data_IF_700837140194
#
_entry.id   IF_700837140194
#
_cell.length_a   1.000
_cell.length_b   1.000
_cell.length_c   1.000
_cell.angle_alpha   90.00
_cell.angle_beta   90.00
_cell.angle_gamma   90.00
#
_symmetry.space_group_name_H-M   'P 1'
#
loop_
_entity.id
_entity.type
_entity.pdbx_description
1 polymer ?
#
# COMPACT_ATOMS: atom_id res chain seq x y z
N UNK A 1 21.90 40.89 -54.61
CA UNK A 1 21.48 39.88 -55.55
C UNK A 1 21.61 38.42 -54.78
N UNK A 2 19.78 38.08 -54.62
CA UNK A 2 20.11 36.78 -54.53
C UNK A 2 20.60 35.82 -53.37
N UNK A 3 19.77 35.51 -52.18
CA UNK A 3 18.67 34.67 -52.36
C UNK A 3 19.39 33.00 -51.68
N UNK A 4 18.88 32.69 -50.53
CA UNK A 4 19.34 32.09 -49.51
C UNK A 4 18.37 31.21 -48.24
N UNK A 5 17.53 31.63 -48.57
CA UNK A 5 16.24 31.39 -47.72
C UNK A 5 15.54 30.23 -48.39
N UNK A 6 15.80 28.77 -47.13
CA UNK A 6 15.46 27.28 -47.87
C UNK A 6 16.04 26.12 -46.95
N UNK A 7 15.34 25.74 -46.12
CA UNK A 7 16.07 24.92 -44.99
C UNK A 7 16.09 24.57 -43.90
N UNK A 8 15.23 25.61 -43.35
CA UNK A 8 15.10 25.17 -41.47
C UNK A 8 13.77 24.32 -41.35
N UNK A 9 12.98 23.93 -42.31
CA UNK A 9 11.59 23.30 -42.12
C UNK A 9 11.31 22.03 -42.60
N UNK A 10 12.86 21.25 -42.99
CA UNK A 10 12.61 20.04 -43.23
C UNK A 10 13.58 19.16 -42.11
N UNK A 11 13.67 19.77 -41.04
CA UNK A 11 14.71 18.97 -40.10
C UNK A 11 13.70 18.15 -39.14
N UNK A 12 12.65 18.43 -38.68
CA UNK A 12 11.62 18.25 -37.43
C UNK A 12 10.77 17.06 -37.83
N UNK A 13 10.44 16.74 -39.19
CA UNK A 13 9.56 15.57 -39.75
C UNK A 13 10.19 14.08 -39.71
N UNK A 14 11.49 13.85 -39.29
CA UNK A 14 12.09 12.64 -39.41
C UNK A 14 12.35 11.84 -38.21
N UNK A 15 11.97 12.42 -36.87
CA UNK A 15 12.47 11.21 -35.83
C UNK A 15 11.44 11.30 -34.98
N UNK A 16 10.16 11.82 -35.22
CA UNK A 16 8.96 10.82 -34.82
C UNK A 16 8.08 10.21 -34.86
N UNK A 17 8.66 8.88 -36.08
CA UNK A 17 8.63 7.48 -36.19
C UNK A 17 9.04 6.11 -35.54
N UNK A 18 9.96 6.37 -35.07
CA UNK A 18 10.11 5.54 -34.16
C UNK A 18 10.06 4.84 -32.95
N UNK A 19 8.96 5.90 -32.30
CA UNK A 19 9.20 5.74 -30.81
C UNK A 19 7.77 4.80 -30.66
N UNK A 20 7.21 3.93 -31.98
CA UNK A 20 5.93 2.92 -31.94
C UNK A 20 6.38 1.63 -32.45
N UNK A 21 7.46 1.33 -31.74
CA UNK A 21 7.72 -0.09 -32.30
C UNK A 21 9.05 -0.78 -31.23
N UNK A 22 8.95 -0.85 -30.09
CA UNK A 22 9.29 -1.19 -28.95
C UNK A 22 8.65 -2.22 -28.65
N UNK A 23 8.79 -3.60 -28.78
CA UNK A 23 7.99 -4.46 -28.30
C UNK A 23 7.61 -4.28 -27.20
N UNK A 24 6.48 -5.36 -27.06
CA UNK A 24 5.24 -5.45 -25.60
C UNK A 24 6.22 -6.00 -24.30
N UNK A 25 7.03 -5.15 -23.95
CA UNK A 25 7.60 -5.68 -22.25
C UNK A 25 6.43 -4.95 -21.40
N UNK A 26 5.59 -6.32 -20.78
CA UNK A 26 4.79 -6.04 -19.77
C UNK A 26 5.08 -5.09 -18.37
N UNK A 27 4.74 -4.16 -19.15
CA UNK A 27 5.46 -2.99 -17.37
C UNK A 27 4.10 -2.78 -16.49
N UNK A 28 4.93 -3.63 -15.86
CA UNK A 28 3.63 -3.72 -14.50
C UNK A 28 3.93 -2.33 -13.89
N UNK A 29 3.15 -1.40 -14.53
CA UNK A 29 2.39 -0.16 -13.67
C UNK A 29 3.84 0.37 -12.85
N UNK A 30 5.28 -0.61 -12.78
CA UNK A 30 6.01 0.57 -11.48
C UNK A 30 6.28 1.70 -12.19
N UNK A 31 6.10 3.02 -11.74
CA UNK A 31 6.63 4.31 -12.05
C UNK A 31 8.20 4.42 -12.24
N UNK A 32 9.00 3.48 -11.45
CA UNK A 32 10.45 3.49 -11.38
C UNK A 32 10.99 2.75 -12.46
N UNK A 33 10.01 1.88 -13.19
CA UNK A 33 10.75 0.75 -14.36
C UNK A 33 10.36 1.91 -15.60
N UNK A 34 9.61 2.70 -15.18
CA UNK A 34 9.07 3.75 -16.34
C UNK A 34 10.38 4.55 -16.29
N UNK A 35 10.90 5.36 -15.16
CA UNK A 35 11.88 6.13 -14.84
C UNK A 35 13.28 5.91 -15.38
N UNK A 36 13.28 4.11 -15.07
CA UNK A 36 14.44 3.87 -15.81
C UNK A 36 14.60 3.43 -17.33
N UNK A 37 13.55 3.14 -17.92
CA UNK A 37 13.59 3.30 -19.01
C UNK A 37 13.28 4.17 -20.25
N UNK A 38 12.96 5.49 -19.30
CA UNK A 38 12.85 7.01 -19.67
C UNK A 38 14.50 7.11 -19.68
N UNK A 39 15.41 6.65 -19.75
CA UNK A 39 16.68 6.99 -19.22
C UNK A 39 16.58 8.32 -18.52
N UNK A 40 15.71 8.34 -17.80
CA UNK A 40 15.74 10.27 -16.69
C UNK A 40 16.85 10.38 -15.89
N UNK A 41 17.52 11.35 -16.45
CA UNK A 41 18.47 11.97 -15.48
C UNK A 41 18.25 12.03 -13.90
N UNK A 42 18.15 10.84 -13.20
CA UNK A 42 18.13 11.04 -11.70
C UNK A 42 19.46 11.67 -10.99
N UNK A 43 19.61 12.55 -11.13
CA UNK A 43 21.07 13.49 -10.29
C UNK A 43 21.18 12.52 -8.69
N UNK A 44 20.61 11.30 -8.48
CA UNK A 44 21.40 10.69 -7.39
C UNK A 44 22.66 10.02 -7.78
N UNK A 45 23.72 10.20 -6.55
CA UNK A 45 25.23 9.77 -6.88
C UNK A 45 24.79 8.32 -6.51
N UNK A 46 24.24 7.16 -7.08
CA UNK A 46 24.40 6.05 -7.25
C UNK A 46 25.71 5.40 -6.81
N UNK A 47 26.11 4.48 -6.56
CA UNK A 47 27.11 3.65 -5.99
C UNK A 47 27.76 2.82 -7.17
N UNK A 48 28.30 3.14 -8.50
CA UNK A 48 28.71 2.37 -9.61
C UNK A 48 28.63 0.87 -9.61
N UNK A 49 27.71 0.24 -10.66
CA UNK A 49 27.52 -0.97 -10.09
C UNK A 49 28.86 -1.59 -10.34
N UNK A 50 29.37 -2.61 -9.04
CA UNK A 50 30.57 -3.07 -9.30
C UNK A 50 30.35 -4.85 -10.10
N UNK A 51 30.72 -4.72 -11.40
CA UNK A 51 30.30 -5.69 -11.84
C UNK A 51 30.16 -6.99 -11.44
N UNK A 52 28.89 -7.80 -11.55
CA UNK A 52 28.67 -9.29 -11.59
C UNK A 52 29.23 -10.07 -11.01
N UNK A 53 28.62 -10.86 -9.80
CA UNK A 53 28.53 -11.99 -9.44
C UNK A 53 27.51 -11.75 -8.71
N UNK A 54 26.28 -11.37 -9.13
CA UNK A 54 24.69 -11.31 -8.57
C UNK A 54 24.34 -13.15 -8.44
N UNK A 55 24.42 -13.30 -7.51
CA UNK A 55 23.02 -14.05 -7.07
C UNK A 55 21.40 -12.96 -7.06
N UNK A 56 20.92 -12.59 -8.19
CA UNK A 56 19.44 -12.10 -7.78
C UNK A 56 19.31 -12.45 -6.46
N UNK A 57 18.86 -11.56 -5.46
CA UNK A 57 18.58 -12.17 -4.27
C UNK A 57 16.95 -11.18 -4.73
N UNK A 58 15.90 -11.97 -4.90
CA UNK A 58 15.06 -11.76 -5.32
C UNK A 58 14.37 -11.60 -4.10
N UNK A 59 13.73 -10.24 -3.83
CA UNK A 59 13.33 -9.77 -2.83
C UNK A 59 12.18 -9.85 -2.52
N UNK A 60 11.76 -10.38 -1.45
CA UNK A 60 10.16 -10.53 -1.02
C UNK A 60 9.13 -9.61 -0.92
N UNK A 61 8.43 -8.97 -2.62
CA UNK A 61 7.75 -8.01 -2.66
C UNK A 61 6.16 -8.46 -2.73
N UNK A 62 6.15 -9.60 -1.57
CA UNK A 62 4.52 -10.18 -1.96
C UNK A 62 3.65 -9.37 -0.86
N UNK A 63 2.67 -8.73 -1.01
CA UNK A 63 2.11 -8.42 0.19
C UNK A 63 0.83 -7.61 -0.73
N UNK A 64 -0.68 -8.01 0.23
CA UNK A 64 -1.64 -7.49 -0.45
C UNK A 64 -2.43 -6.69 1.40
N UNK A 65 -2.14 -5.35 1.63
CA UNK A 65 -3.05 -4.42 2.16
C UNK A 65 -4.25 -4.34 1.80
N UNK A 66 -5.31 -3.85 2.43
CA UNK A 66 -6.37 -3.16 2.05
C UNK A 66 -7.13 -2.20 3.46
N UNK A 67 -7.21 -1.02 3.48
CA UNK A 67 -8.01 -0.46 4.16
C UNK A 67 -9.53 0.04 4.01
N UNK A 68 -10.04 0.19 4.47
CA UNK A 68 -11.58 0.82 3.95
C UNK A 68 -12.29 1.81 4.93
N UNK A 69 -13.09 2.68 4.93
CA UNK A 69 -13.69 3.79 5.64
C UNK A 69 -15.20 3.03 6.05
N UNK A 70 -15.15 2.57 7.08
CA UNK A 70 -16.76 2.09 7.54
C UNK A 70 -17.50 2.70 9.01
N UNK A 71 -18.45 2.77 9.04
CA UNK A 71 -19.21 3.79 9.72
C UNK A 71 -18.31 4.17 11.39
N UNK A 72 -17.50 3.82 12.20
CA UNK A 72 -17.17 3.83 13.22
C UNK A 72 -15.45 4.27 13.19
N UNK A 73 -15.40 4.38 11.92
CA UNK A 73 -13.63 4.61 11.75
C UNK A 73 -12.86 3.93 10.47
N UNK A 74 -11.94 3.53 10.26
CA UNK A 74 -11.17 2.35 9.41
C UNK A 74 -11.00 1.31 9.88
N UNK A 75 -11.06 0.06 8.75
CA UNK A 75 -10.79 -1.01 9.22
C UNK A 75 -9.45 -1.13 7.93
N UNK A 76 -8.57 -2.06 8.75
CA UNK A 76 -7.64 -1.93 7.90
C UNK A 76 -6.84 -3.54 8.17
N UNK A 77 -6.58 -4.07 6.86
CA UNK A 77 -6.18 -5.94 6.94
C UNK A 77 -4.90 -5.93 5.79
N UNK A 78 -4.47 -6.94 6.31
CA UNK A 78 -2.91 -7.46 5.19
C UNK A 78 -3.13 -8.78 5.59
N UNK A 79 -3.01 -9.65 4.47
CA UNK A 79 -2.45 -10.72 4.42
C UNK A 79 -1.50 -11.48 5.32
N UNK A 80 -1.04 -12.69 5.41
CA UNK A 80 0.07 -12.75 6.36
C UNK A 80 1.10 -14.00 5.47
N UNK A 81 0.95 -13.74 4.19
CA UNK A 81 2.08 -14.58 3.20
C UNK A 81 3.10 -13.89 3.09
N UNK A 82 4.48 -14.29 3.31
CA UNK A 82 5.80 -14.00 2.54
C UNK A 82 6.59 -14.80 1.87
N UNK A 83 6.89 -14.24 0.64
CA UNK A 83 7.19 -14.84 -0.69
C UNK A 83 9.01 -14.53 -0.50
N UNK A 84 9.52 -15.22 -1.26
CA UNK A 84 10.83 -15.01 -1.90
C UNK A 84 10.62 -15.81 -3.84
N UNK A 85 10.03 -14.63 -4.96
CA UNK A 85 10.13 -15.36 -5.64
C UNK A 85 8.72 -15.96 -5.70
N UNK A 86 8.94 -17.18 -6.43
CA UNK A 86 7.44 -18.42 -6.06
C UNK A 86 7.44 -19.00 -4.89
N UNK A 87 8.04 -18.97 -4.07
CA UNK A 87 8.21 -19.99 -2.72
C UNK A 87 7.99 -19.38 -1.70
N UNK A 88 6.73 -20.21 -0.85
CA UNK A 88 6.69 -19.32 0.34
C UNK A 88 7.45 -19.63 1.27
N UNK A 89 7.59 -18.51 2.16
CA UNK A 89 9.01 -18.44 3.00
C UNK A 89 8.52 -18.80 4.64
N UNK A 90 7.19 -17.75 4.65
CA UNK A 90 6.46 -17.63 5.77
C UNK A 90 5.26 -17.22 6.00
N UNK A 91 4.41 -17.70 6.51
CA UNK A 91 2.81 -17.51 6.37
C UNK A 91 2.08 -16.59 7.77
N UNK A 92 2.95 -16.25 8.74
CA UNK A 92 2.52 -15.66 9.68
C UNK A 92 3.26 -13.93 9.87
N UNK A 93 3.56 -13.19 8.88
CA UNK A 93 3.93 -12.09 8.74
C UNK A 93 3.10 -11.11 9.26
N UNK A 94 3.51 -10.08 10.21
CA UNK A 94 2.78 -8.72 10.12
C UNK A 94 2.59 -7.74 9.72
N UNK A 95 1.67 -7.60 8.69
CA UNK A 95 1.36 -6.12 7.95
C UNK A 95 1.18 -4.90 8.07
N UNK A 96 0.06 -5.48 9.18
CA UNK A 96 -0.45 -3.80 9.81
C UNK A 96 0.09 -3.59 11.17
N UNK A 97 0.38 -2.37 11.37
CA UNK A 97 1.69 -2.50 12.19
C UNK A 97 1.07 -1.21 13.16
N UNK A 98 0.53 -1.02 14.45
CA UNK A 98 0.09 -0.17 15.17
C UNK A 98 1.28 0.57 15.05
N UNK A 99 1.46 2.18 14.95
CA UNK A 99 2.17 3.43 15.68
C UNK A 99 2.08 3.86 16.45
N UNK A 100 0.91 4.40 16.94
CA UNK A 100 0.00 4.79 17.86
C UNK A 100 -1.34 4.62 18.21
N UNK A 101 -1.87 5.44 18.86
CA UNK A 101 -3.11 5.22 20.00
C UNK A 101 -4.25 5.04 18.97
N UNK A 102 -3.92 5.86 17.76
CA UNK A 102 -5.09 6.38 16.54
C UNK A 102 -4.97 6.26 15.20
N UNK A 103 -3.43 5.78 14.93
CA UNK A 103 -2.82 5.36 13.82
C UNK A 103 -2.24 3.59 13.61
N UNK A 104 -2.07 3.54 12.17
CA UNK A 104 -1.37 2.12 12.08
C UNK A 104 -1.23 2.03 10.62
N UNK A 105 0.11 1.56 10.46
CA UNK A 105 0.72 1.31 8.89
C UNK A 105 0.51 -0.07 8.69
N UNK A 106 -0.31 0.23 7.45
CA UNK A 106 -0.39 -1.12 6.74
C UNK A 106 0.60 -1.39 5.34
N UNK A 107 1.63 -1.84 5.36
CA UNK A 107 3.08 -2.00 4.31
C UNK A 107 2.88 -2.61 3.74
N UNK A 108 3.34 -2.31 2.24
CA UNK A 108 3.77 -3.32 1.11
C UNK A 108 5.42 -3.15 0.25
N UNK A 109 5.86 -4.33 0.04
CA UNK A 109 7.26 -4.07 -0.54
C UNK A 109 8.16 -4.57 0.63
N UNK A 110 9.22 -3.89 0.82
CA UNK A 110 10.27 -4.46 1.52
C UNK A 110 10.10 -4.62 2.86
N UNK A 111 9.49 -6.05 3.58
CA UNK A 111 9.41 -5.87 4.91
C UNK A 111 10.51 -5.18 5.62
N UNK A 112 11.74 -5.37 5.66
CA UNK A 112 12.99 -4.88 6.68
C UNK A 112 12.97 -3.55 6.70
N UNK A 113 12.27 -2.52 5.34
CA UNK A 113 12.76 -1.15 5.13
C UNK A 113 11.57 -0.71 5.57
N UNK A 114 10.19 -1.79 5.76
CA UNK A 114 8.94 -1.40 6.32
C UNK A 114 8.85 -1.28 7.53
N UNK A 115 9.24 -2.35 8.20
CA UNK A 115 9.53 -2.39 10.06
C UNK A 115 9.96 -1.55 10.00
N UNK A 116 11.27 -0.99 10.16
CA UNK A 116 12.29 -0.19 10.19
C UNK A 116 11.39 1.39 10.25
N UNK A 117 10.89 1.67 9.14
CA UNK A 117 10.20 3.01 9.03
C UNK A 117 9.17 2.59 9.99
N UNK A 118 8.54 1.55 10.30
CA UNK A 118 6.95 1.61 11.47
C UNK A 118 8.20 1.63 12.59
N UNK A 119 9.07 1.17 13.47
CA UNK A 119 9.75 1.49 13.99
C UNK A 119 9.66 3.08 14.79
N UNK A 120 10.64 3.50 13.86
CA UNK A 120 11.17 5.26 14.25
C UNK A 120 9.95 6.16 14.16
N UNK A 121 8.56 5.83 13.04
CA UNK A 121 7.47 6.61 13.27
C UNK A 121 7.36 6.24 14.54
N UNK A 122 7.04 4.93 15.54
CA UNK A 122 6.77 5.06 16.66
C UNK A 122 7.59 5.23 17.70
N UNK A 123 8.33 5.29 17.56
CA UNK A 123 9.32 5.78 18.34
C UNK A 123 9.29 7.23 18.81
N UNK A 124 9.23 7.99 17.32
CA UNK A 124 9.50 9.24 17.13
C UNK A 124 7.97 10.31 17.34
N UNK A 125 6.93 9.10 17.57
CA UNK A 125 5.39 10.03 17.66
C UNK A 125 5.79 9.99 19.52
N UNK A 126 5.85 8.53 20.00
CA UNK A 126 6.05 8.32 21.68
C UNK A 126 6.74 9.55 22.20
N UNK A 127 8.52 10.00 21.51
CA UNK A 127 9.20 10.53 22.17
C UNK A 127 8.40 12.22 21.93
N UNK A 128 7.67 12.65 20.90
CA UNK A 128 7.14 13.91 20.61
C UNK A 128 6.21 13.72 21.66
N UNK A 129 4.84 13.34 21.93
CA UNK A 129 4.26 12.86 22.94
C UNK A 129 4.34 13.35 24.42
N UNK A 130 5.61 12.63 24.82
CA UNK A 130 6.51 12.99 26.20
C UNK A 130 7.34 14.11 26.09
N UNK A 131 8.10 14.34 25.16
CA UNK A 131 8.61 15.53 25.10
C UNK A 131 7.68 17.10 25.33
N UNK A 132 6.36 16.90 24.36
CA UNK A 132 5.99 17.84 24.43
C UNK A 132 4.30 17.75 24.72
N UNK A 133 4.28 17.30 25.87
CA UNK A 133 2.96 16.44 25.92
C UNK A 133 1.51 16.98 25.58
N UNK A 134 1.63 16.55 24.51
CA UNK A 134 0.68 16.31 23.34
C UNK A 134 0.95 15.26 22.00
N UNK A 135 -0.20 15.43 20.96
CA UNK A 135 -0.10 14.45 20.02
C UNK A 135 0.25 15.42 18.75
N UNK A 136 1.18 14.98 17.88
CA UNK A 136 2.02 14.77 16.78
C UNK A 136 0.74 15.08 16.16
N UNK A 137 0.22 16.64 15.35
CA UNK A 137 -0.48 16.99 14.50
C UNK A 137 -0.47 15.84 13.37
N UNK A 138 -1.89 15.82 12.83
CA UNK A 138 -2.17 15.11 11.68
C UNK A 138 -0.81 15.34 10.26
N UNK A 139 -0.45 16.35 10.29
CA UNK A 139 0.30 16.88 9.50
C UNK A 139 1.54 16.54 9.53
N UNK A 140 2.29 16.58 10.92
CA UNK A 140 3.12 16.47 11.08
C UNK A 140 3.67 14.88 11.28
N UNK A 141 2.52 13.94 11.55
CA UNK A 141 2.88 12.10 10.87
C UNK A 141 2.36 12.24 9.53
N UNK A 142 2.02 12.70 8.53
CA UNK A 142 2.18 12.33 7.35
C UNK A 142 3.37 13.14 7.01
N UNK A 143 4.15 14.23 7.14
CA UNK A 143 5.55 14.80 6.82
C UNK A 143 6.54 14.00 6.95
N UNK A 144 6.28 13.08 8.30
CA UNK A 144 7.12 12.39 8.90
C UNK A 144 7.55 10.70 7.95
N UNK A 145 6.11 10.49 7.86
CA UNK A 145 6.47 9.00 7.07
C UNK A 145 6.48 9.65 5.93
N UNK A 146 6.50 10.66 5.03
CA UNK A 146 6.78 11.03 4.07
C UNK A 146 8.39 11.01 3.44
N UNK A 147 9.12 11.81 4.53
CA UNK A 147 10.29 11.91 4.83
C UNK A 147 10.96 10.66 5.00
N UNK A 148 10.64 9.21 5.78
CA UNK A 148 11.32 8.34 6.16
C UNK A 148 11.13 7.40 4.43
N UNK A 149 10.28 7.83 4.00
CA UNK A 149 9.86 7.02 2.24
C UNK A 149 10.90 7.58 1.75
N UNK A 150 11.43 9.07 1.37
CA UNK A 150 11.90 10.02 0.88
C UNK A 150 13.23 9.39 0.88
N UNK A 151 14.05 9.17 2.73
CA UNK A 151 15.48 8.40 3.11
C UNK A 151 15.53 7.34 2.48
N UNK A 152 14.45 6.52 2.13
CA UNK A 152 14.81 5.14 1.19
C UNK A 152 15.18 5.25 0.09
N UNK A 153 14.72 6.04 -0.81
CA UNK A 153 14.51 6.18 -2.23
C UNK A 153 15.67 5.58 -3.21
N UNK A 154 16.93 5.80 -2.26
CA UNK A 154 17.97 5.54 -3.41
C UNK A 154 18.25 4.01 -3.68
N UNK A 155 17.75 3.17 -2.30
CA UNK A 155 17.53 1.96 -2.15
C UNK A 155 16.68 1.22 -3.11
N UNK A 156 14.86 1.71 -3.13
CA UNK A 156 14.21 1.73 -3.84
C UNK A 156 14.42 2.08 -5.28
N UNK A 157 15.24 3.03 -5.83
CA UNK A 157 15.80 3.04 -7.37
C UNK A 157 16.48 1.70 -8.11
N UNK A 158 17.69 1.06 -6.85
CA UNK A 158 17.83 0.06 -6.95
C UNK A 158 16.97 -1.34 -6.89
N UNK A 159 16.00 -1.00 -6.92
CA UNK A 159 15.12 -2.23 -6.75
C UNK A 159 15.25 -3.25 -5.23
N UNK A 160 15.55 -2.57 -4.15
CA UNK A 160 16.31 -3.25 -2.90
C UNK A 160 15.29 -3.00 -2.16
N UNK A 161 14.74 -1.89 -1.78
CA UNK A 161 13.38 -1.56 -0.76
C UNK A 161 12.65 -0.50 -0.71
N UNK A 162 11.86 -0.55 -2.29
CA UNK A 162 10.55 -0.10 -1.97
C UNK A 162 9.46 -0.39 -1.46
N UNK A 163 8.91 0.53 -0.62
CA UNK A 163 7.99 0.52 0.56
C UNK A 163 6.60 1.30 -0.22
N UNK A 164 5.55 1.32 -0.25
CA UNK A 164 4.41 1.24 -0.64
C UNK A 164 3.28 1.23 0.31
N UNK A 165 2.95 2.01 1.51
CA UNK A 165 2.48 2.16 2.64
C UNK A 165 1.44 2.63 2.65
N UNK A 166 0.03 2.13 3.59
CA UNK A 166 -1.24 3.02 3.58
C UNK A 166 -0.89 3.20 5.01
N UNK A 167 -1.09 4.37 5.29
CA UNK A 167 -1.37 5.01 7.04
C UNK A 167 -3.26 5.17 7.33
N UNK A 168 -3.37 4.64 8.14
CA UNK A 168 -4.51 5.18 8.39
C UNK A 168 -4.87 5.74 9.67
N UNK A 169 -5.81 6.01 10.15
CA UNK A 169 -5.36 6.80 11.47
C UNK A 169 -7.26 7.46 12.03
N UNK A 170 -7.12 7.85 12.67
CA UNK A 170 -8.47 8.40 13.61
C UNK A 170 -7.72 9.84 13.96
N UNK A 171 -8.71 10.84 13.33
CA UNK A 171 -8.75 12.42 14.00
C UNK A 171 -9.35 12.65 14.76
N UNK A 172 -8.85 13.03 16.11
CA UNK A 172 -9.82 13.62 17.13
C UNK A 172 -10.23 14.90 16.86
N UNK A 173 -10.10 15.58 15.91
CA UNK A 173 -10.33 16.68 16.12
C UNK A 173 -11.15 17.40 14.67
N UNK A 174 -11.60 15.98 14.09
CA UNK A 174 -12.53 15.83 13.28
C UNK A 174 -14.23 16.52 13.60
N UNK A 175 -14.92 16.80 13.06
CA UNK A 175 -16.10 17.41 13.40
C UNK A 175 -17.03 16.79 14.27
N UNK A 176 -17.97 16.99 14.94
CA UNK A 176 -19.09 15.70 15.55
C UNK A 176 -19.58 14.95 14.92
N UNK A 177 -20.08 15.35 13.76
CA UNK A 177 -20.82 15.25 12.52
C UNK A 177 -20.10 14.32 11.33
N UNK A 178 -18.63 14.13 11.56
CA UNK A 178 -18.09 13.50 10.48
C UNK A 178 -17.22 12.15 10.99
N UNK A 179 -17.11 11.09 10.82
CA UNK A 179 -16.11 10.04 10.74
C UNK A 179 -14.97 10.16 10.42
N UNK A 180 -13.95 10.81 11.75
CA UNK A 180 -12.82 11.13 11.83
C UNK A 180 -11.58 9.87 11.12
N UNK A 181 -12.45 8.93 10.42
CA UNK A 181 -11.22 7.82 9.85
C UNK A 181 -10.85 8.12 8.92
N UNK A 182 -8.99 8.45 8.39
CA UNK A 182 -9.10 8.69 7.57
C UNK A 182 -7.64 7.70 6.74
N UNK A 183 -7.41 7.43 5.57
CA UNK A 183 -6.75 6.85 4.96
C UNK A 183 -6.34 7.23 4.22
N UNK A 184 -4.45 7.09 4.15
CA UNK A 184 -3.56 8.18 3.24
C UNK A 184 -3.09 7.16 2.74
N UNK A 185 -2.47 7.25 1.34
CA UNK A 185 -1.96 6.54 0.15
C UNK A 185 -0.65 6.93 0.13
N UNK A 186 0.37 6.33 -0.16
CA UNK A 186 1.67 6.85 -0.25
C UNK A 186 2.03 6.21 -1.86
N UNK A 187 3.15 6.68 -2.45
CA UNK A 187 3.64 6.34 -3.51
C UNK A 187 5.58 6.21 -3.07
N UNK A 188 6.38 5.89 -3.67
CA UNK A 188 7.19 5.44 -3.55
C UNK A 188 8.56 6.89 -2.99
N UNK A 189 7.63 7.68 -3.68
CA UNK A 189 8.44 8.99 -3.56
C UNK A 189 8.03 9.79 -2.41
N UNK A 190 7.48 9.25 -1.85
CA UNK A 190 6.90 9.87 0.01
C UNK A 190 5.43 10.93 -0.33
N UNK A 191 5.35 11.08 -1.82
CA UNK A 191 4.14 11.44 -1.88
C UNK A 191 2.81 10.96 -1.02
N UNK A 192 1.63 11.73 -0.53
CA UNK A 192 0.65 11.36 0.28
C UNK A 192 -0.76 11.60 -0.84
N UNK A 193 -1.66 10.86 -0.92
CA UNK A 193 -2.95 11.04 -1.47
C UNK A 193 -3.84 10.80 0.01
N UNK A 194 -4.61 11.46 0.17
CA UNK A 194 -6.22 11.51 1.14
C UNK A 194 -7.14 10.41 -0.03
N UNK A 195 -7.57 9.15 0.39
CA UNK A 195 -8.28 8.47 0.21
C UNK A 195 -9.82 8.56 0.65
N UNK A 196 -10.91 8.60 0.75
CA UNK A 196 -12.30 9.20 0.98
C UNK A 196 -12.69 7.47 1.32
N UNK A 197 -12.84 6.59 0.90
CA UNK A 197 -13.44 5.29 1.26
C UNK A 197 -12.50 4.47 1.52
N UNK A 198 -11.67 3.95 0.13
CA UNK A 198 -10.70 3.13 0.54
C UNK A 198 -9.19 3.08 -0.14
N UNK A 199 -8.13 2.10 0.23
CA UNK A 199 -6.96 2.08 0.00
C UNK A 199 -6.61 0.55 -0.16
N UNK A 200 -5.61 0.54 -0.86
CA UNK A 200 -5.33 -1.13 -1.49
C UNK A 200 -4.01 -0.81 -2.34
N UNK A 201 -2.91 -1.62 -1.53
CA UNK A 201 -1.79 -1.92 -2.37
C UNK A 201 -1.23 -3.04 -2.28
N UNK A 202 -0.24 -3.19 -2.97
CA UNK A 202 0.51 -4.86 -2.89
C UNK A 202 0.41 -5.74 -3.94
N UNK A 203 0.47 -6.91 -4.37
CA UNK A 203 0.13 -7.59 -5.84
C UNK A 203 -0.99 -7.83 -5.81
N UNK A 204 -1.52 -8.22 -4.81
CA UNK A 204 -3.07 -9.07 -5.15
C UNK A 204 -4.38 -7.33 -5.45
N UNK A 205 -3.64 -6.33 -4.93
CA UNK A 205 -4.33 -4.80 -4.84
C UNK A 205 -5.08 -5.07 -6.14
N UNK A 206 -4.90 -5.20 -7.25
CA UNK A 206 -5.20 -5.25 -8.63
C UNK A 206 -6.83 -5.95 -8.60
N UNK A 207 -6.88 -6.72 -8.01
CA UNK A 207 -7.93 -7.80 -7.94
C UNK A 207 -9.38 -7.34 -6.69
N UNK A 208 -8.89 -6.44 -5.22
CA UNK A 208 -9.32 -5.73 -4.99
C UNK A 208 -10.39 -4.75 -5.18
N UNK A 209 -9.23 -3.88 -5.72
CA UNK A 209 -9.52 -2.25 -5.99
C UNK A 209 -10.99 -2.42 -6.98
N UNK A 210 -10.94 -3.19 -7.92
CA UNK A 210 -12.15 -3.25 -8.85
C UNK A 210 -13.04 -3.42 -7.97
N UNK A 211 -13.48 -4.68 -7.12
CA UNK A 211 -14.82 -5.02 -6.32
C UNK A 211 -15.18 -3.36 -5.28
N UNK A 212 -13.66 -3.23 -4.54
CA UNK A 212 -13.99 -2.26 -3.52
C UNK A 212 -14.83 -0.92 -4.40
N UNK A 213 -14.40 -0.67 -5.47
CA UNK A 213 -15.07 0.48 -6.23
C UNK A 213 -16.85 0.07 -6.40
N UNK A 214 -16.69 -0.82 -7.34
CA UNK A 214 -18.26 -1.51 -7.14
C UNK A 214 -19.30 -1.45 -6.04
N UNK A 215 -18.39 -1.95 -5.15
CA UNK A 215 -19.56 -1.78 -3.65
C UNK A 215 -19.44 -0.49 -3.41
N UNK A 216 -18.71 0.32 -3.58
CA UNK A 216 -18.79 1.60 -2.80
C UNK A 216 -19.59 2.56 -4.31
N UNK A 217 -19.81 1.80 -5.19
CA UNK A 217 -21.05 2.62 -5.80
C UNK A 217 -22.31 1.91 -6.06
N UNK A 218 -22.42 1.02 -5.86
CA UNK A 218 -23.47 -0.39 -6.34
C UNK A 218 -24.08 -1.02 -5.28
N UNK A 219 -23.26 -1.05 -4.37
CA UNK A 219 -24.04 -2.19 -3.14
C UNK A 219 -25.04 -1.04 -2.12
N UNK A 220 -25.98 -1.71 -2.05
CA UNK A 220 -27.26 -1.31 -0.94
C UNK A 220 -27.10 -0.58 0.20
N UNK A 221 -25.35 -1.44 0.67
CA UNK A 221 -25.10 -0.49 1.72
C UNK A 221 -23.59 -0.12 1.09
N UNK A 222 -23.43 1.09 1.30
CA UNK A 222 -22.02 1.62 0.98
C UNK A 222 -21.17 1.44 2.19
N UNK A 223 -19.55 1.26 1.66
CA UNK A 223 -18.34 0.35 2.29
C UNK A 223 -18.64 1.76 3.54
N UNK A 224 -18.82 2.91 3.77
CA UNK A 224 -19.14 4.15 4.78
C UNK A 224 -20.13 3.74 5.99
N UNK A 225 -21.19 2.95 5.38
CA UNK A 225 -22.39 2.59 6.18
C UNK A 225 -22.39 1.01 7.14
N UNK A 226 -21.59 0.58 6.81
CA UNK A 226 -20.95 -1.06 7.07
C UNK A 226 -20.89 -1.15 8.45
N UNK A 227 -21.61 -1.61 9.21
CA UNK A 227 -20.80 -2.01 10.63
C UNK A 227 -19.64 -2.63 10.41
N UNK A 228 -18.99 -3.19 11.68
CA UNK A 228 -17.77 -3.97 11.94
C UNK A 228 -17.54 -5.04 11.42
N UNK A 229 -18.80 -6.09 11.41
CA UNK A 229 -18.78 -7.26 11.06
C UNK A 229 -19.08 -7.22 9.71
N UNK A 230 -19.62 -6.55 9.14
CA UNK A 230 -20.35 -5.97 7.20
C UNK A 230 -18.71 -5.84 6.90
N UNK A 231 -17.82 -4.97 7.32
CA UNK A 231 -16.45 -4.35 6.57
C UNK A 231 -15.76 -5.63 6.83
N UNK A 232 -15.59 -6.49 8.08
CA UNK A 232 -14.00 -7.78 8.14
C UNK A 232 -14.68 -8.74 7.46
N UNK A 233 -16.24 -9.18 7.06
CA UNK A 233 -15.78 -9.93 6.27
C UNK A 233 -16.18 -9.48 4.67
N UNK A 234 -16.86 -8.44 4.44
CA UNK A 234 -15.78 -7.85 2.80
C UNK A 234 -14.61 -7.94 2.69
N UNK A 235 -13.91 -7.70 4.10
CA UNK A 235 -12.61 -7.20 3.72
C UNK A 235 -11.68 -8.85 3.31
N UNK A 236 -12.17 -9.43 4.27
CA UNK A 236 -11.86 -11.33 4.23
C UNK A 236 -12.06 -12.10 3.01
N UNK A 237 -13.25 -11.51 2.56
CA UNK A 237 -13.58 -12.47 0.87
C UNK A 237 -13.16 -11.62 0.04
N UNK A 238 -12.02 -9.83 -0.05
CA UNK A 238 -11.86 -9.62 -1.08
C UNK A 238 -10.34 -10.54 -0.82
N UNK A 239 -9.86 -10.60 0.00
CA UNK A 239 -8.45 -11.17 0.87
C UNK A 239 -8.37 -12.35 -0.36
N UNK A 240 -9.22 -13.32 0.13
CA UNK A 240 -9.73 -14.77 -0.42
C UNK A 240 -9.67 -14.63 -2.20
N UNK A 241 -10.36 -13.63 -2.76
CA UNK A 241 -10.70 -13.44 -3.91
C UNK A 241 -9.24 -13.33 -4.72
N UNK A 242 -9.01 -12.39 -3.88
CA UNK A 242 -7.32 -12.10 -4.54
C UNK A 242 -6.14 -13.04 -4.72
N UNK A 243 -6.38 -14.03 -3.22
CA UNK A 243 -5.47 -15.26 -3.04
C UNK A 243 -5.77 -16.36 -3.74
N UNK A 244 -6.74 -16.21 -5.17
CA UNK A 244 -7.21 -17.22 -5.92
C UNK A 244 -6.32 -16.63 -7.31
N UNK A 245 -6.21 -15.53 -7.42
CA UNK A 245 -5.38 -15.15 -8.79
C UNK A 245 -3.80 -14.67 -8.75
N UNK A 246 -4.01 -14.73 -6.81
CA UNK A 246 -2.08 -13.99 -6.65
C UNK A 246 -1.55 -14.69 -5.73
N UNK A 247 -0.34 -15.93 -6.10
CA UNK A 247 0.20 -16.61 -5.25
C UNK A 247 1.18 -15.92 -4.34
N UNK A 248 1.19 -14.71 -4.08
CA UNK A 248 1.91 -13.65 -3.32
C UNK A 248 1.27 -13.61 -2.21
N UNK A 249 -0.27 -13.29 -2.40
CA UNK A 249 -1.09 -13.21 -1.49
C UNK A 249 -1.68 -14.20 -1.14
N UNK A 250 -1.91 -14.27 0.93
CA UNK A 250 -3.09 -15.72 1.34
C UNK A 250 -4.33 -14.89 1.98
N UNK A 251 -5.20 -15.67 1.81
CA UNK A 251 -6.77 -15.38 2.24
C UNK A 251 -6.88 -16.08 3.04
N UNK A 252 -7.74 -16.80 4.18
CA UNK A 252 -8.23 -17.27 5.16
C UNK A 252 -7.30 -18.88 4.66
N UNK A 253 -6.07 -19.69 5.50
CA UNK A 253 -5.69 -20.55 5.59
C UNK A 253 -6.49 -21.70 6.25
N UNK A 254 -7.46 -22.69 5.39
CA UNK A 254 -8.35 -23.71 6.94
C UNK A 254 -7.20 -25.12 7.25
N UNK A 255 -6.23 -25.11 7.11
CA UNK A 255 -5.32 -25.97 6.90
C UNK A 255 -4.67 -25.51 8.16
N UNK A 256 -4.75 -24.28 8.99
CA UNK A 256 -3.61 -24.30 10.06
C UNK A 256 -4.50 -23.26 10.63
N UNK A 257 -5.40 -23.13 10.33
CA UNK A 257 -6.99 -22.20 10.54
C UNK A 257 -6.05 -20.42 10.99
N UNK A 258 -5.73 -20.16 9.86
CA UNK A 258 -4.69 -18.44 10.17
C UNK A 258 -5.67 -17.26 9.51
N UNK A 259 -6.13 -16.97 10.04
CA UNK A 259 -6.56 -15.30 9.04
C UNK A 259 -5.85 -14.05 8.67
N UNK A 260 -6.17 -13.25 7.52
CA UNK A 260 -5.44 -12.46 7.86
C UNK A 260 -5.59 -11.18 9.22
N UNK A 261 -4.61 -10.43 9.37
CA UNK A 261 -4.83 -9.61 9.99
C UNK A 261 -5.94 -8.35 9.96
N UNK A 262 -6.77 -8.28 11.01
CA UNK A 262 -7.39 -6.88 10.77
C UNK A 262 -7.11 -5.83 12.04
N UNK A 263 -7.67 -4.52 11.79
CA UNK A 263 -7.54 -4.01 12.68
C UNK A 263 -8.75 -3.24 12.26
N UNK A 264 -8.64 -1.81 13.73
CA UNK A 264 -10.03 -1.25 13.41
C UNK A 264 -8.92 -0.14 14.34
N UNK A 265 -9.20 1.49 13.61
CA UNK A 265 -8.42 2.77 14.34
C UNK A 265 -9.89 3.35 14.29
N UNK A 266 -10.70 3.72 15.97
CA UNK A 266 -11.71 4.29 16.20
C UNK A 266 -11.47 5.51 16.84
N UNK A 267 -11.85 6.01 17.39
CA UNK A 267 -11.87 7.40 18.43
C UNK A 267 -11.85 6.74 19.76
N UNK A 268 -11.89 5.58 19.93
CA UNK A 268 -11.35 4.49 21.47
C UNK A 268 -9.69 4.11 21.16
N UNK A 269 -9.64 4.13 19.50
CA UNK A 269 -8.41 3.36 19.75
C UNK A 269 -7.82 2.71 18.18
N UNK A 270 -6.84 1.51 18.52
CA UNK A 270 -6.58 1.13 17.62
C UNK A 270 -7.01 -0.74 18.17
N UNK A 271 -7.80 -1.20 17.44
CA UNK A 271 -8.07 -2.76 18.47
C UNK A 271 -7.90 -3.78 17.06
N UNK A 272 -7.52 -4.60 17.11
CA UNK A 272 -7.22 -5.94 16.68
C UNK A 272 -8.64 -6.93 16.87
N UNK A 273 -8.83 -7.62 15.60
CA UNK A 273 -10.38 -8.44 15.84
C UNK A 273 -9.01 -9.86 16.33
N UNK A 274 -9.97 -10.67 16.98
CA UNK A 274 -9.95 -11.74 17.20
C UNK A 274 -9.99 -12.75 15.99
N UNK A 275 -8.90 -13.54 15.97
CA UNK A 275 -9.17 -15.16 15.04
C UNK A 275 -10.69 -15.81 15.11
N UNK A 276 -11.17 -15.61 16.44
CA UNK A 276 -12.32 -16.69 16.90
C UNK A 276 -13.76 -15.71 16.37
N UNK A 277 -13.49 -14.28 16.54
CA UNK A 277 -14.85 -13.64 15.90
C UNK A 277 -14.59 -13.82 14.25
N UNK A 278 -13.14 -13.18 13.62
CA UNK A 278 -12.87 -13.67 12.48
C UNK A 278 -13.99 -15.34 12.24
N UNK A 279 -13.47 -16.54 12.56
CA UNK A 279 -14.08 -17.32 12.53
C UNK A 279 -15.32 -17.66 12.19
N UNK A 280 -16.09 -17.14 13.15
CA UNK A 280 -17.60 -16.66 13.25
C UNK A 280 -18.18 -16.16 12.74
N UNK A 281 -18.21 -14.75 11.91
CA UNK A 281 -18.23 -13.82 11.30
C UNK A 281 -17.94 -14.64 9.85
N UNK A 282 -16.97 -15.09 9.21
CA UNK A 282 -16.61 -16.15 8.43
C UNK A 282 -17.65 -17.43 7.72
N UNK A 283 -17.58 -17.80 9.14
CA UNK A 283 -18.27 -19.00 8.81
C UNK A 283 -20.05 -18.64 8.63
N UNK A 284 -20.45 -17.33 9.15
CA UNK A 284 -22.01 -17.26 9.19
C UNK A 284 -21.94 -16.44 7.58
N UNK A 285 -21.03 -15.62 6.95
CA UNK A 285 -20.94 -15.30 5.46
C UNK A 285 -21.09 -15.63 4.60
N UNK A 286 -20.36 -17.58 4.58
CA UNK A 286 -20.65 -18.42 3.87
C UNK A 286 -21.89 -19.11 3.87
N UNK A 287 -22.52 -19.29 5.17
CA UNK A 287 -23.49 -19.72 4.85
C UNK A 287 -24.82 -18.84 4.27
N UNK A 288 -24.41 -17.49 4.02
CA UNK A 288 -25.66 -16.70 3.52
C UNK A 288 -25.20 -16.62 2.09
N UNK A 289 -24.41 -17.55 1.85
CA UNK A 289 -23.63 -17.43 0.10
C UNK A 289 -24.34 -18.35 -0.64
N UNK A 290 -24.59 -19.62 0.25
CA UNK A 290 -25.11 -20.92 -0.06
C UNK A 290 -26.88 -21.18 -0.38
#
# INVERSE_FOLDING_TARGET
MMNGTGNFLNRIGREDRDLTRQEGTNHKGDFLDLLKHANYPLKIDLPSKTTQHGTDVEIAHSTTVVAVRYRDGVIIAGDRRATAGTAVIYDRAEKVLQIDRHSVLAISGSPAIAYEIARILEHSFQYFRRSQLQELSLQGKLRMLSRLIRDNLAMALQGIGGVIPIFALYDLNAADDENGGKIFFYDALGAHFENVNFATTGSGSIWIRGVLRYLSRFSDTPLHEMDLQQAATTILRLLDIASEYDAATSGYNAKVNIFPTIKTVTSTGVDTISDDDLATWYAEAQREAT
#
